data_IF_481304502458
#
_entry.id   IF_481304502458
#
_cell.length_a   1.000
_cell.length_b   1.000
_cell.length_c   1.000
_cell.angle_alpha   90.00
_cell.angle_beta   90.00
_cell.angle_gamma   90.00
#
_symmetry.space_group_name_H-M   'P 1'
#
loop_
_entity.id
_entity.type
_entity.pdbx_description
1 polymer ?
#
# COMPACT_ATOMS: atom_id res chain seq x y z
N UNK A 1 4.60 19.15 17.48
CA UNK A 1 3.64 18.80 16.55
C UNK A 1 2.45 19.47 16.14
N UNK A 2 1.66 19.06 17.01
CA UNK A 2 -0.01 19.27 17.02
C UNK A 2 0.12 20.25 17.27
N UNK A 3 0.75 21.81 18.05
CA UNK A 3 0.67 23.04 18.26
C UNK A 3 0.38 23.72 16.71
N UNK A 4 1.34 22.99 15.59
CA UNK A 4 2.03 23.78 14.67
C UNK A 4 0.97 23.46 13.89
N UNK A 5 0.48 22.32 13.98
CA UNK A 5 -0.86 21.67 12.69
C UNK A 5 -1.76 22.51 12.87
N UNK A 6 -2.80 22.67 14.37
CA UNK A 6 -3.93 23.19 14.72
C UNK A 6 -3.99 24.87 14.18
N UNK A 7 -2.61 25.36 14.21
CA UNK A 7 -2.39 26.78 14.08
C UNK A 7 -2.66 27.17 12.45
N UNK A 8 -2.18 26.33 11.79
CA UNK A 8 -2.37 26.28 10.22
C UNK A 8 -3.47 25.51 9.14
N UNK A 9 -3.51 23.92 9.75
CA UNK A 9 -4.95 23.43 9.25
C UNK A 9 -6.15 24.00 8.27
N UNK A 10 -6.92 25.12 9.02
CA UNK A 10 -7.93 25.68 8.54
C UNK A 10 -7.34 26.38 7.33
N UNK A 11 -6.17 27.15 7.04
CA UNK A 11 -5.74 27.71 6.09
C UNK A 11 -5.03 27.08 4.91
N UNK A 12 -4.45 25.83 5.22
CA UNK A 12 -3.08 25.22 4.25
C UNK A 12 -3.54 23.70 4.55
N UNK A 13 -3.58 23.12 3.46
CA UNK A 13 -3.53 21.24 3.24
C UNK A 13 -2.08 21.27 3.73
N UNK A 14 -1.22 20.64 4.64
CA UNK A 14 0.24 20.73 5.02
C UNK A 14 0.44 19.23 4.60
N UNK A 15 1.91 19.23 4.15
CA UNK A 15 2.39 18.21 3.76
C UNK A 15 3.53 17.64 4.37
N UNK A 16 4.27 16.53 4.50
CA UNK A 16 5.33 16.18 5.23
C UNK A 16 6.19 15.13 4.27
N UNK A 17 7.41 15.74 3.90
CA UNK A 17 8.02 14.42 3.63
C UNK A 17 9.23 13.52 4.27
N UNK A 18 9.04 12.82 4.35
CA UNK A 18 10.05 11.50 5.32
C UNK A 18 9.14 11.34 6.77
N UNK A 19 8.04 11.74 6.61
CA UNK A 19 6.99 11.83 7.83
C UNK A 19 7.37 12.74 8.69
N UNK A 20 6.69 12.12 9.87
CA UNK A 20 7.08 12.94 11.04
C UNK A 20 8.16 12.35 12.28
N UNK A 21 8.74 13.43 12.92
CA UNK A 21 9.84 12.64 13.58
C UNK A 21 9.84 12.06 14.66
N UNK A 22 10.14 10.92 14.65
CA UNK A 22 9.82 9.80 15.74
C UNK A 22 9.66 9.90 17.12
N UNK A 23 9.80 10.86 17.71
CA UNK A 23 10.00 10.84 18.83
C UNK A 23 8.87 11.75 19.12
N UNK A 24 8.54 12.56 18.73
CA UNK A 24 6.80 13.41 18.42
C UNK A 24 5.88 12.70 18.05
N UNK A 25 4.92 12.65 19.32
CA UNK A 25 3.65 11.81 19.32
C UNK A 25 2.59 12.66 19.09
N UNK A 26 2.85 13.69 19.82
CA UNK A 26 1.45 14.74 19.79
C UNK A 26 0.84 14.90 18.99
N UNK A 27 0.72 14.98 17.72
CA UNK A 27 -0.31 14.69 16.11
C UNK A 27 -1.06 13.65 16.18
N UNK A 28 -0.45 12.67 16.67
CA UNK A 28 -1.32 11.21 16.39
C UNK A 28 -3.00 11.05 16.91
N UNK A 29 -2.87 11.96 17.67
CA UNK A 29 -4.38 11.71 18.46
C UNK A 29 -5.30 12.64 17.45
N UNK A 30 -4.85 13.93 16.65
CA UNK A 30 -5.87 14.74 16.25
C UNK A 30 -5.71 14.45 14.65
N UNK A 31 -4.23 13.99 14.00
CA UNK A 31 -4.00 14.01 12.85
C UNK A 31 -3.39 12.30 12.08
N UNK A 32 -4.03 11.87 11.16
CA UNK A 32 -3.50 10.58 10.45
C UNK A 32 -2.45 11.25 8.81
N UNK A 33 -1.49 10.45 8.64
CA UNK A 33 -0.63 10.45 7.53
C UNK A 33 -1.31 9.96 5.76
N UNK A 34 -1.66 10.60 5.33
CA UNK A 34 -2.28 9.87 3.68
C UNK A 34 -0.92 9.85 2.75
N UNK A 35 -0.64 8.51 2.28
CA UNK A 35 0.97 8.58 1.28
C UNK A 35 0.03 9.75 0.20
N UNK A 36 0.84 10.62 -0.92
CA UNK A 36 0.70 11.52 -1.85
C UNK A 36 1.72 11.81 -2.63
N UNK A 37 2.21 10.62 -3.64
CA UNK A 37 3.29 10.82 -4.30
C UNK A 37 4.57 10.37 -3.46
N UNK A 38 5.43 11.60 -3.41
CA UNK A 38 6.64 11.46 -2.37
C UNK A 38 6.62 12.04 -1.17
N UNK A 39 5.20 12.15 -0.88
CA UNK A 39 5.22 13.25 0.74
C UNK A 39 4.01 12.03 1.15
N UNK A 40 3.54 12.71 2.62
CA UNK A 40 2.41 12.43 2.57
C UNK A 40 1.26 13.57 3.28
N UNK A 41 0.10 13.73 2.83
CA UNK A 41 -0.79 14.71 3.39
C UNK A 41 -1.26 14.72 4.86
N UNK A 42 -1.11 15.59 5.62
CA UNK A 42 -1.40 15.59 6.83
C UNK A 42 -2.99 15.69 6.86
N UNK A 43 -3.68 14.97 7.30
CA UNK A 43 -5.10 14.49 7.40
C UNK A 43 -6.01 14.81 8.74
N UNK A 44 -6.40 15.57 9.37
CA UNK A 44 -7.27 15.65 10.74
C UNK A 44 -8.22 14.49 11.14
N UNK A 45 -8.07 13.43 11.78
CA UNK A 45 -9.00 12.18 12.27
C UNK A 45 -10.26 12.65 12.64
N UNK A 46 -11.35 12.00 11.71
CA UNK A 46 -12.02 11.86 11.28
C UNK A 46 -13.13 12.63 10.27
N UNK A 47 -12.53 13.18 9.30
CA UNK A 47 -12.50 13.82 8.24
C UNK A 47 -13.02 12.53 7.60
N UNK A 48 -14.40 13.01 6.56
CA UNK A 48 -14.63 12.11 5.70
C UNK A 48 -13.50 11.32 4.67
N UNK A 49 -13.50 10.31 4.41
CA UNK A 49 -12.45 9.50 3.32
C UNK A 49 -13.23 9.24 2.42
N UNK A 50 -12.74 9.30 1.48
CA UNK A 50 -13.10 9.42 0.03
C UNK A 50 -11.44 8.59 -0.94
N UNK A 51 -11.85 7.02 -0.53
CA UNK A 51 -10.71 6.18 -0.68
C UNK A 51 -10.51 6.43 -2.16
N UNK A 52 -11.48 6.55 -3.22
CA UNK A 52 -10.83 6.78 -4.81
C UNK A 52 -10.64 8.08 -5.63
N UNK A 53 -11.13 9.28 -4.55
CA UNK A 53 -10.88 10.59 -4.65
C UNK A 53 -9.29 10.39 -4.56
N UNK A 54 -9.17 9.87 -3.22
CA UNK A 54 -7.85 9.61 -2.95
C UNK A 54 -6.35 9.08 -3.61
N UNK A 55 -6.99 7.95 -4.08
CA UNK A 55 -6.19 6.92 -4.93
C UNK A 55 -6.10 7.40 -6.17
N UNK A 56 -6.95 8.16 -6.86
CA UNK A 56 -6.96 9.50 -7.99
C UNK A 56 -6.08 10.41 -8.25
N UNK A 57 -5.83 11.43 -6.85
CA UNK A 57 -5.24 12.12 -6.63
C UNK A 57 -3.32 12.18 -6.50
N UNK A 58 -3.55 10.69 -5.27
CA UNK A 58 -2.54 10.61 -5.37
C UNK A 58 -1.72 9.48 -6.51
N UNK A 59 -1.88 9.23 -7.37
CA UNK A 59 -1.83 8.32 -8.56
C UNK A 59 -1.21 9.52 -9.45
N UNK A 60 -1.52 10.86 -9.38
CA UNK A 60 -1.49 12.04 -10.26
C UNK A 60 -0.04 12.20 -10.03
N UNK A 61 0.14 12.33 -8.39
CA UNK A 61 1.45 12.77 -8.07
C UNK A 61 2.37 11.69 -7.61
N UNK A 62 2.35 10.38 -8.13
CA UNK A 62 3.24 9.12 -8.46
C UNK A 62 5.19 9.62 -9.66
N UNK A 63 5.53 9.55 -9.23
CA UNK A 63 7.45 9.71 -9.78
C UNK A 63 7.17 8.78 -10.74
N UNK A 64 7.48 9.47 -11.80
CA UNK A 64 7.87 8.05 -13.26
C UNK A 64 8.77 6.91 -12.98
N UNK A 65 8.42 5.76 -12.57
CA UNK A 65 9.60 4.90 -12.78
C UNK A 65 10.10 4.14 -13.57
N UNK A 66 9.13 4.51 -15.14
CA UNK A 66 10.02 4.17 -16.28
C UNK A 66 10.75 5.09 -16.59
N UNK A 67 12.26 5.13 -16.48
CA UNK A 67 12.84 5.97 -16.93
C UNK A 67 13.58 6.01 -18.34
N UNK A 68 14.03 6.88 -19.04
CA UNK A 68 14.27 7.24 -20.52
C UNK A 68 15.37 6.13 -20.39
N UNK A 69 16.07 6.02 -19.88
CA UNK A 69 17.23 5.33 -19.53
C UNK A 69 17.48 4.62 -18.39
N UNK A 70 17.49 3.21 -17.98
CA UNK A 70 17.52 2.99 -16.85
C UNK A 70 18.95 3.29 -16.00
N UNK A 71 18.63 3.79 -14.21
CA UNK A 71 19.72 4.38 -13.45
C UNK A 71 20.84 3.56 -13.61
N UNK A 72 22.09 4.36 -13.51
CA UNK A 72 23.57 3.43 -13.51
C UNK A 72 23.37 2.92 -11.65
N UNK A 73 23.76 1.66 -11.70
CA UNK A 73 24.07 0.97 -10.41
C UNK A 73 24.81 1.58 -9.59
N UNK A 74 24.79 1.85 -8.37
CA UNK A 74 25.33 2.91 -7.48
C UNK A 74 25.05 4.50 -7.21
N UNK A 75 24.30 4.95 -8.82
CA UNK A 75 24.18 6.74 -8.92
C UNK A 75 23.03 7.04 -8.34
N UNK A 76 23.55 8.57 -7.99
CA UNK A 76 22.10 8.71 -7.18
C UNK A 76 20.70 8.84 -7.68
N UNK A 77 20.40 8.30 -9.01
CA UNK A 77 19.47 8.24 -9.45
C UNK A 77 18.84 6.81 -9.33
N UNK A 78 19.28 5.81 -8.97
CA UNK A 78 19.41 4.76 -8.70
C UNK A 78 18.69 4.07 -7.69
N UNK A 79 19.48 5.09 -6.40
CA UNK A 79 19.32 5.35 -4.71
C UNK A 79 18.29 6.38 -4.93
N UNK A 80 17.43 7.13 -5.25
CA UNK A 80 16.30 8.16 -5.50
C UNK A 80 15.39 7.13 -5.76
N UNK A 81 15.44 6.67 -6.78
CA UNK A 81 14.58 5.66 -7.31
C UNK A 81 13.84 4.45 -6.41
N UNK A 82 15.09 3.91 -6.37
CA UNK A 82 15.04 2.67 -5.31
C UNK A 82 14.34 3.03 -3.59
N UNK A 83 14.41 4.21 -2.94
CA UNK A 83 14.49 4.28 -1.91
C UNK A 83 12.98 5.27 -1.79
N UNK A 84 12.94 6.12 -2.28
CA UNK A 84 11.34 7.17 -2.88
C UNK A 84 10.36 6.84 -3.54
N UNK A 85 10.61 6.65 -4.89
CA UNK A 85 10.12 6.19 -6.28
C UNK A 85 9.43 4.90 -5.91
N UNK A 86 9.74 4.05 -5.88
CA UNK A 86 9.18 2.51 -5.54
C UNK A 86 8.58 2.70 -4.26
N UNK A 87 8.79 3.21 -3.27
CA UNK A 87 8.29 3.11 -1.94
C UNK A 87 6.57 4.11 -2.09
N UNK A 88 7.07 5.16 -2.84
CA UNK A 88 5.78 5.79 -3.16
C UNK A 88 4.67 4.94 -3.95
N UNK A 89 4.57 3.88 -4.52
CA UNK A 89 3.89 3.11 -5.70
C UNK A 89 3.66 2.14 -4.06
N UNK A 90 4.36 1.53 -3.48
CA UNK A 90 4.00 0.55 -2.78
C UNK A 90 3.22 0.84 -1.43
N UNK A 91 3.65 2.22 -0.74
CA UNK A 91 3.16 2.60 -0.03
C UNK A 91 1.39 3.04 0.14
N UNK A 92 0.75 3.53 -1.16
CA UNK A 92 -0.49 3.71 -1.77
C UNK A 92 -1.40 2.47 -1.32
N UNK A 93 -1.23 1.25 -2.01
CA UNK A 93 -2.35 0.18 -1.55
C UNK A 93 -1.74 -0.29 0.00
N UNK A 94 -0.30 -0.42 0.86
CA UNK A 94 -0.76 -0.35 1.85
C UNK A 94 -1.37 0.68 2.93
N UNK A 95 -1.31 1.90 2.91
CA UNK A 95 -2.36 2.69 3.44
C UNK A 95 -3.79 2.08 3.36
N UNK A 96 -4.50 2.03 2.07
CA UNK A 96 -5.70 1.78 2.37
C UNK A 96 -5.80 0.38 3.13
N UNK A 97 -4.40 -0.54 3.13
CA UNK A 97 -4.59 -1.74 3.76
C UNK A 97 -4.63 -1.78 5.19
N UNK A 98 -3.74 -0.82 6.09
CA UNK A 98 -4.01 -0.65 7.13
C UNK A 98 -5.34 0.12 7.15
N UNK A 99 -5.37 1.05 6.77
CA UNK A 99 -7.22 1.84 6.76
C UNK A 99 -8.41 0.36 6.89
N UNK A 100 -8.40 -0.69 6.19
CA UNK A 100 -9.19 -1.49 5.96
C UNK A 100 -9.03 -2.33 7.19
N UNK A 101 -7.68 -2.83 7.64
CA UNK A 101 -7.88 -3.60 9.12
C UNK A 101 -8.56 -2.32 10.17
N UNK A 102 -8.36 -1.13 10.22
CA UNK A 102 -9.15 -0.04 11.31
C UNK A 102 -10.27 -0.20 10.85
N UNK A 103 -10.83 -0.24 10.31
CA UNK A 103 -12.26 -0.29 10.09
C UNK A 103 -13.09 -1.41 10.36
N UNK A 104 -12.05 -2.57 11.03
CA UNK A 104 -12.51 -3.87 11.38
C UNK A 104 -14.24 -3.48 12.04
N UNK A 105 -15.12 -4.39 11.28
CA UNK A 105 -16.65 -3.99 12.82
C UNK A 105 -17.04 -3.02 11.39
N UNK A 106 -17.17 -2.91 10.65
CA UNK A 106 -17.70 -1.51 9.78
C UNK A 106 -17.82 -2.31 8.70
N UNK A 107 -18.67 -3.20 8.67
CA UNK A 107 -18.67 -4.30 6.95
C UNK A 107 -18.25 -3.85 5.94
N UNK A 108 -19.30 -2.75 5.55
CA UNK A 108 -19.26 -1.98 4.16
C UNK A 108 -17.84 -1.22 3.84
N UNK A 109 -17.73 -0.37 5.22
CA UNK A 109 -16.29 0.28 4.96
C UNK A 109 -14.69 -0.49 4.82
N UNK A 110 -14.80 -1.48 5.69
CA UNK A 110 -14.25 -2.35 5.60
C UNK A 110 -13.78 -3.22 4.39
N UNK A 111 -15.23 -3.87 3.54
CA UNK A 111 -14.74 -4.14 2.69
C UNK A 111 -14.16 -3.07 1.38
N UNK A 112 -14.67 -2.14 1.51
CA UNK A 112 -14.43 -1.01 0.28
C UNK A 112 -12.90 -0.94 0.43
N UNK A 113 -12.43 -0.30 1.43
CA UNK A 113 -11.00 -0.43 1.63
C UNK A 113 -10.11 -1.73 0.67
N UNK A 114 -10.35 -2.98 1.61
CA UNK A 114 -9.84 -4.04 1.04
C UNK A 114 -10.04 -4.03 -0.62
N UNK A 115 -10.82 -3.94 -1.56
CA UNK A 115 -11.06 -3.78 -2.65
C UNK A 115 -10.36 -2.78 -2.74
N UNK A 116 -10.18 -1.75 -2.44
CA UNK A 116 -9.43 -0.66 -2.94
C UNK A 116 -7.44 -0.89 -2.34
N UNK A 117 -7.44 -1.31 -1.86
CA UNK A 117 -5.98 -1.90 -1.43
C UNK A 117 -5.62 -2.89 -2.39
N UNK A 118 -6.21 -3.80 -2.57
CA UNK A 118 -6.03 -4.81 -3.79
C UNK A 118 -6.07 -4.35 -4.95
N UNK A 119 -7.13 -3.52 -5.72
CA UNK A 119 -6.94 -2.78 -6.90
C UNK A 119 -6.00 -2.00 -6.96
N UNK A 120 -5.34 -1.00 -5.93
CA UNK A 120 -3.80 -0.64 -6.25
C UNK A 120 -2.72 -1.20 -6.06
N UNK A 121 -2.73 -2.22 -5.33
CA UNK A 121 -1.73 -3.35 -5.76
C UNK A 121 -1.61 -4.03 -7.26
N UNK A 122 -2.62 -4.53 -7.40
CA UNK A 122 -2.72 -5.11 -8.86
C UNK A 122 -2.16 -3.96 -9.87
N UNK A 123 -2.37 -2.56 -9.84
CA UNK A 123 -2.05 -1.27 -10.23
C UNK A 123 -0.78 -1.68 -9.85
N UNK A 124 0.53 -1.47 -8.44
CA UNK A 124 1.57 -1.42 -9.04
C UNK A 124 2.09 -2.49 -9.22
N UNK A 125 2.05 -3.53 -8.91
CA UNK A 125 2.28 -4.85 -9.60
C UNK A 125 2.30 -4.84 -11.25
N UNK A 126 1.00 -4.31 -11.69
CA UNK A 126 1.32 -3.90 -13.33
C UNK A 126 2.05 -2.75 -13.91
N UNK A 127 2.77 -2.03 -13.32
CA UNK A 127 3.83 -1.10 -13.92
C UNK A 127 4.58 -1.46 -14.44
N UNK A 128 4.51 -1.13 -15.64
CA UNK A 128 5.57 -1.41 -17.06
C UNK A 128 7.30 -0.74 -16.61
N UNK A 129 8.01 -1.24 -15.67
CA UNK A 129 9.12 -0.53 -15.79
C UNK A 129 10.50 -0.90 -16.54
N UNK A 130 10.13 -1.13 -17.59
CA UNK A 130 11.38 -0.94 -18.80
C UNK A 130 13.36 -1.34 -18.45
N UNK A 131 12.40 -2.36 -17.32
CA UNK A 131 14.15 -3.20 -16.82
C UNK A 131 15.09 -1.90 -15.81
N UNK A 132 14.30 -0.70 -15.47
CA UNK A 132 14.50 0.36 -14.71
C UNK A 132 14.76 -0.15 -13.12
N UNK A 133 13.85 -0.75 -12.54
CA UNK A 133 13.69 -0.99 -11.68
C UNK A 133 13.16 -1.99 -11.25
N UNK A 134 12.89 -3.17 -10.22
CA UNK A 134 11.63 -4.11 -9.59
C UNK A 134 11.23 -3.74 -8.66
N UNK A 135 10.17 -4.38 -8.80
CA UNK A 135 9.37 -3.98 -7.28
C UNK A 135 9.64 -4.66 -6.10
N UNK A 136 9.28 -4.71 -4.38
CA UNK A 136 10.25 -5.40 -3.85
C UNK A 136 9.20 -5.69 -3.40
N UNK A 137 9.24 -7.59 -3.30
CA UNK A 137 9.01 -8.56 -3.00
C UNK A 137 7.25 -8.77 -1.94
N UNK A 138 7.85 -8.17 -0.87
CA UNK A 138 6.71 -7.69 0.04
C UNK A 138 5.58 -6.79 0.03
N UNK A 139 5.41 -6.70 -1.71
CA UNK A 139 4.17 -5.82 -2.45
C UNK A 139 3.64 -7.22 -3.01
N UNK A 140 4.13 -8.21 -3.20
CA UNK A 140 3.17 -9.70 -3.75
C UNK A 140 2.65 -10.24 -2.37
N UNK A 141 3.75 -10.22 -1.24
CA UNK A 141 2.97 -10.52 0.03
C UNK A 141 1.86 -9.57 0.69
N UNK A 142 1.91 -8.41 0.52
CA UNK A 142 0.53 -7.91 0.99
C UNK A 142 -0.37 -7.84 -0.19
N UNK A 143 -0.12 -7.98 -1.36
CA UNK A 143 -1.43 -8.14 -2.12
C UNK A 143 -1.86 -9.73 -1.92
N UNK A 144 -0.91 -10.65 -1.31
CA UNK A 144 -2.12 -12.12 -0.97
C UNK A 144 -2.54 -11.59 -0.36
N UNK A 145 -2.15 -10.96 1.21
CA UNK A 145 -2.77 -10.19 2.33
C UNK A 145 -4.41 -9.72 1.68
N UNK A 146 -3.87 -8.79 1.03
CA UNK A 146 -5.63 -7.96 0.64
C UNK A 146 -6.51 -8.82 0.09
N UNK A 147 -6.08 -9.99 -1.13
CA UNK A 147 -7.13 -10.41 -1.61
C UNK A 147 -7.49 -12.04 -0.51
N UNK A 148 -6.67 -12.15 0.22
CA UNK A 148 -7.45 -13.43 1.77
C UNK A 148 -8.13 -12.85 2.36
N UNK A 149 -8.09 -11.44 2.71
CA UNK A 149 -8.95 -10.76 3.88
C UNK A 149 -10.42 -10.56 2.37
N UNK A 150 -10.63 -10.55 1.33
CA UNK A 150 -11.32 -10.21 0.89
C UNK A 150 -12.27 -11.73 0.31
N UNK A 151 -12.09 -13.03 0.55
CA UNK A 151 -12.44 -14.33 1.16
C UNK A 151 -13.80 -14.30 2.16
N UNK A 152 -13.20 -13.64 3.34
CA UNK A 152 -13.89 -13.49 4.21
C UNK A 152 -15.44 -12.53 4.23
N UNK A 153 -15.04 -11.40 3.08
CA UNK A 153 -15.97 -10.26 3.43
C UNK A 153 -16.54 -10.25 1.79
N UNK A 154 -16.38 -10.79 0.91
CA UNK A 154 -17.25 -10.90 -0.26
C UNK A 154 -18.17 -11.48 0.09
N UNK A 155 -19.50 -10.96 -0.90
CA UNK A 155 -20.91 -11.90 -0.10
C UNK A 155 -21.18 -13.49 -1.04
N UNK A 156 -20.62 -13.13 -2.61
CA UNK A 156 -20.41 -14.01 -3.40
C UNK A 156 -19.70 -15.31 -3.20
N UNK A 157 -20.22 -16.22 -3.47
CA UNK A 157 -19.27 -17.86 -3.92
C UNK A 157 -18.16 -17.64 -4.53
N UNK A 158 -18.30 -16.74 -6.15
CA UNK A 158 -17.79 -16.80 -7.28
C UNK A 158 -17.02 -15.72 -7.03
N UNK A 159 -17.15 -13.97 -6.22
CA UNK A 159 -16.06 -13.55 -5.97
C UNK A 159 -15.28 -13.78 -5.07
N UNK A 160 -15.36 -14.58 -3.65
CA UNK A 160 -14.58 -15.36 -2.67
C UNK A 160 -13.48 -16.49 -3.62
N UNK A 161 -14.22 -17.21 -4.97
CA UNK A 161 -13.00 -17.91 -5.50
C UNK A 161 -12.20 -17.01 -6.87
N UNK A 162 -12.71 -15.98 -7.12
CA UNK A 162 -12.08 -15.09 -7.53
C UNK A 162 -10.63 -14.19 -6.79
N UNK A 163 -11.23 -13.97 -5.27
CA UNK A 163 -10.45 -13.45 -4.42
C UNK A 163 -9.47 -14.76 -3.72
N UNK A 164 -9.93 -15.74 -3.81
CA UNK A 164 -8.48 -17.04 -3.73
C UNK A 164 -7.63 -17.49 -4.68
N UNK A 165 -8.31 -17.12 -5.83
CA UNK A 165 -7.41 -17.52 -6.93
C UNK A 165 -6.12 -16.34 -7.06
N UNK A 166 -6.55 -15.34 -6.64
CA UNK A 166 -5.77 -13.94 -6.72
C UNK A 166 -4.52 -14.31 -5.64
N UNK A 167 -5.64 -14.23 -4.40
CA UNK A 167 -4.39 -14.09 -3.51
C UNK A 167 -3.70 -15.33 -3.30
N UNK A 168 -3.82 -16.94 -3.90
CA UNK A 168 -2.70 -17.54 -4.08
C UNK A 168 -1.99 -17.24 -4.99
N UNK A 169 -2.30 -16.84 -6.32
CA UNK A 169 -1.20 -16.26 -6.89
C UNK A 169 -0.10 -15.41 -7.34
N UNK A 170 -0.93 -14.20 -5.77
CA UNK A 170 -0.03 -13.59 -5.56
C UNK A 170 1.05 -14.58 -4.26
N UNK A 171 0.55 -14.63 -3.69
CA UNK A 171 1.45 -15.66 -2.74
C UNK A 171 2.53 -16.40 -3.10
N UNK A 172 2.20 -17.53 -3.95
CA UNK A 172 3.18 -17.47 -4.81
C UNK A 172 4.34 -17.32 -5.52
N UNK A 173 3.51 -15.70 -6.42
CA UNK A 173 4.96 -14.88 -7.51
C UNK A 173 5.43 -14.46 -5.85
N UNK A 174 5.33 -14.19 -4.81
CA UNK A 174 6.23 -13.96 -3.23
C UNK A 174 7.04 -14.86 -2.79
N UNK A 175 7.12 -16.21 -3.13
CA UNK A 175 7.68 -17.33 -2.91
C UNK A 175 8.45 -17.90 -3.93
N UNK A 176 8.39 -17.24 -5.11
CA UNK A 176 9.24 -16.95 -6.23
C UNK A 176 10.61 -16.41 -6.09
N UNK A 177 10.39 -15.33 -5.15
CA UNK A 177 11.55 -14.66 -5.04
C UNK A 177 12.68 -15.51 -3.80
N UNK A 178 14.42 -15.33 -4.21
CA UNK A 178 15.29 -16.17 -3.37
C UNK A 178 15.22 -15.66 -2.38
N UNK A 179 14.82 -14.23 -1.97
CA UNK A 179 15.30 -13.63 -0.70
C UNK A 179 14.28 -13.49 0.36
N UNK A 180 12.87 -14.56 0.18
CA UNK A 180 11.92 -14.69 1.20
C UNK A 180 13.14 -15.11 2.41
N UNK A 181 12.65 -15.01 3.55
CA UNK A 181 13.50 -15.33 4.99
C UNK A 181 12.54 -16.94 5.20
N UNK A 182 13.19 -17.35 5.90
CA UNK A 182 12.31 -19.10 6.09
C UNK A 182 11.25 -19.01 7.00
N UNK A 183 11.26 -18.61 7.66
CA UNK A 183 10.46 -18.43 8.99
C UNK A 183 8.73 -17.68 8.35
N UNK A 184 8.75 -16.26 7.20
CA UNK A 184 8.07 -15.98 6.20
C UNK A 184 7.68 -16.36 5.31
N UNK A 185 8.20 -17.85 4.61
CA UNK A 185 8.11 -18.69 3.67
C UNK A 185 7.19 -19.51 4.33
N UNK A 186 7.90 -19.78 5.58
CA UNK A 186 6.79 -21.04 5.74
C UNK A 186 5.43 -20.67 6.17
N UNK A 187 5.05 -19.49 6.71
CA UNK A 187 4.08 -18.75 7.02
C UNK A 187 3.33 -18.83 5.95
N UNK A 188 3.43 -17.80 4.63
CA UNK A 188 2.72 -17.89 2.70
C UNK A 188 2.58 -19.33 2.16
N UNK A 189 3.77 -20.45 2.89
CA UNK A 189 3.24 -21.48 2.15
C UNK A 189 2.06 -22.24 3.26
N UNK A 190 2.07 -22.27 4.19
CA UNK A 190 0.92 -22.48 4.92
C UNK A 190 -0.67 -21.59 4.47
N UNK A 191 -0.31 -20.52 4.38
CA UNK A 191 -1.82 -19.75 4.08
C UNK A 191 -2.15 -20.10 2.51
N UNK A 192 -0.82 -20.46 1.39
CA UNK A 192 -1.32 -21.34 0.18
C UNK A 192 -1.89 -22.09 0.78
N UNK A 193 -1.63 -23.15 1.19
CA UNK A 193 -2.48 -24.61 1.46
C UNK A 193 -3.80 -24.76 2.21
N UNK A 194 -4.11 -23.61 3.23
CA UNK A 194 -4.89 -23.37 3.10
C UNK A 194 -6.17 -22.80 2.63
N UNK A 195 -5.53 -22.02 1.38
CA UNK A 195 -6.06 -21.85 0.00
C UNK A 195 -6.52 -22.94 -0.57
N UNK A 196 -6.46 -23.83 -0.53
CA UNK A 196 -6.11 -24.85 -1.27
C UNK A 196 -7.83 -25.87 -0.89
N UNK A 197 -7.67 -26.32 0.24
CA UNK A 197 -8.55 -27.23 0.89
C UNK A 197 -10.13 -26.40 1.20
N UNK A 198 -10.39 -25.06 0.60
CA UNK A 198 -11.79 -24.43 0.72
C UNK A 198 -11.91 -24.39 -1.05
#
# INVERSE_FOLDING_TARGET
MEQLLDANYDAFEVYVCGGMHPRDESWRRGYQLWPVGLVSQVVRRGTPFDAQEWAARSARALPRLAFARPPQPGSWAEVVARNHYVPAYALRPFALLEAAYAAKGHAAAERALFNAAARLYDETVAVELNGSLRMPEYVWRNLGVAHSQLLRIEPGAAARAAARRRAASAFLRYLAHDTVDAADRETVEQAVLSLADT
#
